data_IF_984239670856
#
_entry.id   IF_984239670856
#
_cell.length_a   1.000
_cell.length_b   1.000
_cell.length_c   1.000
_cell.angle_alpha   90.00
_cell.angle_beta   90.00
_cell.angle_gamma   90.00
#
_symmetry.space_group_name_H-M   'P 1'
#
loop_
_entity.id
_entity.type
_entity.pdbx_description
1 polymer ?
#
# COMPACT_ATOMS: atom_id res chain seq x y z
N UNK A 1 -40.22 -4.04 -60.84
CA UNK A 1 -38.79 -4.10 -60.99
C UNK A 1 -38.05 -2.95 -59.39
N UNK A 2 -38.96 -2.19 -59.59
CA UNK A 2 -38.49 -0.88 -58.95
C UNK A 2 -39.23 -1.51 -56.81
N UNK A 3 -39.93 -1.74 -56.88
CA UNK A 3 -40.54 -2.36 -55.54
C UNK A 3 -39.48 -3.46 -54.88
N UNK A 4 -39.55 -4.70 -56.55
CA UNK A 4 -38.00 -5.30 -55.49
C UNK A 4 -36.63 -4.90 -55.33
N UNK A 5 -36.45 -3.57 -55.92
CA UNK A 5 -35.29 -2.81 -55.55
C UNK A 5 -35.52 -2.34 -54.03
N UNK A 6 -36.64 -1.88 -54.21
CA UNK A 6 -37.01 -0.83 -52.82
C UNK A 6 -36.71 -1.56 -51.76
N UNK A 7 -36.98 -2.97 -51.98
CA UNK A 7 -37.26 -3.99 -50.27
C UNK A 7 -35.70 -4.30 -50.07
N UNK A 8 -35.38 -4.60 -51.35
CA UNK A 8 -33.27 -4.77 -50.69
C UNK A 8 -32.93 -3.67 -49.99
N UNK A 9 -32.73 -2.48 -50.65
CA UNK A 9 -32.36 -1.71 -50.17
C UNK A 9 -32.69 -1.52 -48.76
N UNK A 10 -34.02 -1.21 -48.43
CA UNK A 10 -34.69 -1.38 -47.17
C UNK A 10 -33.89 -2.42 -46.03
N UNK A 11 -33.96 -3.63 -46.68
CA UNK A 11 -33.75 -4.71 -45.85
C UNK A 11 -32.12 -4.58 -45.34
N UNK A 12 -30.85 -4.10 -46.78
CA UNK A 12 -29.92 -3.66 -46.50
C UNK A 12 -29.77 -2.46 -45.49
N UNK A 13 -30.40 -1.12 -45.69
CA UNK A 13 -30.72 -0.36 -44.01
C UNK A 13 -31.01 -1.13 -42.80
N UNK A 14 -31.84 -1.96 -42.86
CA UNK A 14 -32.28 -2.53 -41.43
C UNK A 14 -30.91 -3.58 -41.46
N UNK A 15 -29.90 -4.15 -41.39
CA UNK A 15 -28.67 -5.38 -41.42
C UNK A 15 -27.57 -4.26 -40.92
N UNK A 16 -27.47 -2.81 -41.12
CA UNK A 16 -26.54 -2.09 -40.39
C UNK A 16 -27.27 -1.37 -39.13
N UNK A 17 -27.94 -2.16 -38.37
CA UNK A 17 -28.54 -1.84 -37.49
C UNK A 17 -27.12 -2.49 -36.44
N UNK A 18 -27.14 -1.70 -35.47
CA UNK A 18 -26.44 -2.19 -33.93
C UNK A 18 -25.64 -3.07 -33.79
N UNK A 19 -24.44 -2.97 -34.28
CA UNK A 19 -23.10 -3.19 -33.68
C UNK A 19 -22.76 -1.77 -32.40
N UNK A 20 -24.39 -2.03 -31.60
CA UNK A 20 -23.62 -1.26 -30.74
C UNK A 20 -22.69 -1.61 -29.80
N UNK A 21 -21.62 -0.95 -30.12
CA UNK A 21 -20.36 -1.25 -29.74
C UNK A 21 -20.68 -1.16 -28.18
N UNK A 22 -20.73 -1.73 -26.91
CA UNK A 22 -20.82 -1.93 -25.56
C UNK A 22 -19.56 -0.96 -25.45
N UNK A 23 -19.29 0.54 -25.20
CA UNK A 23 -18.53 1.80 -24.92
C UNK A 23 -18.10 1.10 -23.66
N UNK A 24 -17.63 -0.19 -23.04
CA UNK A 24 -17.14 -0.52 -21.83
C UNK A 24 -16.64 0.69 -21.33
N UNK A 25 -17.38 1.40 -20.54
CA UNK A 25 -16.85 2.33 -19.53
C UNK A 25 -15.47 1.43 -18.59
N UNK A 26 -14.77 1.95 -18.52
CA UNK A 26 -14.06 1.06 -17.49
C UNK A 26 -13.99 2.19 -16.28
N UNK A 27 -15.74 2.20 -15.62
CA UNK A 27 -15.62 2.73 -14.25
C UNK A 27 -16.00 2.18 -13.00
N UNK A 28 -15.42 0.75 -13.25
CA UNK A 28 -15.72 -0.42 -12.65
C UNK A 28 -14.65 -1.72 -12.37
N UNK A 29 -14.07 -2.05 -11.37
CA UNK A 29 -12.82 -2.71 -11.92
C UNK A 29 -11.96 -3.17 -10.76
N UNK A 30 -11.09 -3.89 -10.72
CA UNK A 30 -9.88 -3.84 -10.11
C UNK A 30 -8.58 -3.89 -10.47
N UNK A 31 -7.40 -3.34 -9.89
CA UNK A 31 -6.63 -3.14 -10.49
C UNK A 31 -5.53 -3.72 -9.27
N UNK A 32 -4.27 -4.39 -10.08
CA UNK A 32 -3.53 -4.96 -9.28
C UNK A 32 -2.11 -4.10 -9.53
N UNK A 33 -1.36 -4.37 -8.09
CA UNK A 33 -0.19 -2.84 -7.68
C UNK A 33 0.60 -3.83 -7.20
N UNK A 34 1.76 -3.53 -7.79
CA UNK A 34 3.50 -3.99 -6.85
C UNK A 34 3.57 -2.81 -5.86
N UNK A 35 3.65 -2.67 -4.80
CA UNK A 35 3.43 -1.70 -3.93
C UNK A 35 5.64 -1.97 -3.19
N UNK A 36 6.15 -1.30 -4.09
CA UNK A 36 7.90 -1.49 -3.86
C UNK A 36 8.29 -0.47 -2.52
N UNK A 37 8.71 -0.90 -1.71
CA UNK A 37 9.48 -0.41 -0.52
C UNK A 37 11.01 -0.27 -0.79
N UNK A 38 11.42 0.51 -0.96
CA UNK A 38 13.04 0.62 -1.00
C UNK A 38 13.83 0.70 0.67
N UNK A 39 13.95 -0.71 1.36
CA UNK A 39 14.15 -0.76 2.55
C UNK A 39 15.26 -0.28 2.92
N UNK A 40 16.20 -0.61 1.96
CA UNK A 40 17.26 -0.25 2.57
C UNK A 40 18.00 1.06 2.51
N UNK A 41 17.56 2.16 1.36
CA UNK A 41 17.13 2.98 1.36
C UNK A 41 16.52 4.23 2.70
N UNK A 42 15.46 3.61 3.11
CA UNK A 42 14.59 4.20 3.89
C UNK A 42 15.21 3.89 5.35
N UNK A 43 15.96 2.79 5.35
CA UNK A 43 16.48 2.82 7.15
C UNK A 43 18.04 3.21 7.25
N UNK A 44 18.44 3.88 5.61
CA UNK A 44 19.92 4.74 6.18
C UNK A 44 18.98 5.99 6.47
N UNK A 45 17.62 6.71 5.45
CA UNK A 45 17.56 7.58 5.56
C UNK A 45 16.84 8.04 7.47
N UNK A 46 16.42 6.93 8.10
CA UNK A 46 16.04 7.09 9.05
C UNK A 46 17.14 7.05 10.60
N UNK A 47 18.31 6.32 10.40
CA UNK A 47 19.48 6.63 10.63
C UNK A 47 20.41 8.02 10.81
N UNK A 48 20.34 8.59 9.45
CA UNK A 48 20.72 9.77 9.84
C UNK A 48 19.77 11.08 10.15
N UNK A 49 18.81 10.55 10.54
CA UNK A 49 17.86 11.76 11.54
C UNK A 49 17.69 11.13 12.81
N UNK A 50 18.35 10.18 13.29
CA UNK A 50 18.45 9.75 14.43
C UNK A 50 20.08 10.11 14.75
N UNK A 51 20.41 11.24 15.49
CA UNK A 51 21.33 12.00 15.73
C UNK A 51 22.51 11.19 16.43
N UNK A 52 23.97 11.62 16.38
CA UNK A 52 25.32 11.52 16.40
C UNK A 52 25.39 10.46 17.79
N UNK A 53 24.37 10.22 18.62
CA UNK A 53 24.39 10.01 19.64
C UNK A 53 24.40 8.20 20.04
N UNK A 54 24.21 7.76 18.62
CA UNK A 54 23.55 6.18 18.78
C UNK A 54 24.53 5.69 17.86
N UNK A 55 26.22 6.67 16.99
CA UNK A 55 27.09 6.13 16.20
C UNK A 55 27.85 5.24 17.08
N UNK A 56 28.07 5.10 18.10
CA UNK A 56 29.00 4.69 19.13
C UNK A 56 28.29 2.91 19.10
N UNK A 57 27.13 2.87 19.06
CA UNK A 57 26.50 1.09 18.80
C UNK A 57 26.43 1.09 17.48
N UNK A 58 26.91 2.02 16.23
CA UNK A 58 26.52 1.59 14.79
C UNK A 58 27.35 0.60 13.71
N UNK A 59 28.55 0.25 14.57
CA UNK A 59 29.14 -0.97 13.83
C UNK A 59 28.37 -2.31 13.36
N UNK A 60 27.55 -2.60 14.24
CA UNK A 60 26.40 -3.70 13.76
C UNK A 60 25.03 -3.53 13.17
N UNK A 61 24.89 -2.34 13.36
CA UNK A 61 23.50 -1.62 12.66
C UNK A 61 24.21 -1.49 10.96
N UNK A 62 25.20 -0.87 10.75
CA UNK A 62 25.68 -0.92 9.22
C UNK A 62 25.92 -2.32 8.84
N UNK A 63 26.64 -3.10 9.35
CA UNK A 63 27.46 -4.41 8.82
C UNK A 63 25.29 -5.10 8.89
N UNK A 64 24.66 -4.99 9.70
CA UNK A 64 22.66 -5.47 9.19
C UNK A 64 22.30 -4.83 8.49
N UNK A 65 22.23 -3.63 8.03
CA UNK A 65 21.49 -3.03 7.00
C UNK A 65 22.36 -3.26 5.51
N UNK A 66 24.01 -4.06 5.45
CA UNK A 66 24.41 -4.60 4.35
C UNK A 66 23.76 -5.88 3.94
N UNK A 67 23.12 -6.96 4.79
CA UNK A 67 22.82 -7.86 4.71
C UNK A 67 21.17 -8.06 4.52
N UNK A 68 20.51 -6.82 4.63
CA UNK A 68 18.67 -6.28 4.07
C UNK A 68 18.93 -6.32 2.66
N UNK A 69 17.74 -6.97 1.96
CA UNK A 69 17.12 -6.57 0.95
C UNK A 69 17.42 -5.24 0.47
N UNK A 70 17.59 -5.27 -0.75
CA UNK A 70 17.43 -3.59 -1.38
C UNK A 70 16.14 -3.07 -1.30
N UNK A 71 15.34 -3.98 -1.57
CA UNK A 71 13.62 -3.95 -1.36
C UNK A 71 13.00 -4.94 -1.15
N UNK A 72 11.61 -4.57 -0.60
CA UNK A 72 10.60 -5.39 -0.65
C UNK A 72 9.32 -4.66 -1.50
N UNK A 73 8.65 -5.66 -2.18
CA UNK A 73 7.57 -5.76 -2.64
C UNK A 73 6.35 -6.67 -2.28
N UNK A 74 4.99 -5.44 -2.14
CA UNK A 74 3.63 -6.36 -1.56
C UNK A 74 3.01 -6.00 -3.01
N UNK A 75 1.50 -7.16 -2.76
CA UNK A 75 1.09 -7.23 -3.76
C UNK A 75 0.09 -6.29 -3.51
N UNK A 76 -0.88 -5.70 -4.51
CA UNK A 76 -1.82 -4.78 -3.59
C UNK A 76 -3.42 -5.21 -4.74
N UNK A 77 -4.48 -5.28 -4.01
CA UNK A 77 -5.31 -5.22 -5.13
C UNK A 77 -6.38 -3.81 -4.70
N UNK A 78 -6.24 -2.96 -5.72
CA UNK A 78 -7.43 -1.92 -5.66
C UNK A 78 -8.59 -2.38 -6.15
N UNK A 79 -9.85 -2.30 -5.65
CA UNK A 79 -11.53 -2.48 -6.02
C UNK A 79 -11.72 -1.30 -5.97
N UNK A 80 -12.50 -0.66 -7.48
CA UNK A 80 -12.80 0.61 -7.62
C UNK A 80 -13.93 0.38 -8.59
N UNK A 81 -14.97 1.39 -8.01
CA UNK A 81 -16.16 1.90 -8.94
C UNK A 81 -16.23 3.39 -8.75
N UNK A 82 -17.51 3.88 -9.70
CA UNK A 82 -17.55 5.20 -9.77
C UNK A 82 -17.69 6.24 -8.55
N UNK A 83 -17.85 5.69 -7.10
CA UNK A 83 -18.08 5.97 -5.94
C UNK A 83 -17.09 5.98 -4.89
N UNK A 84 -16.47 4.59 -5.24
CA UNK A 84 -15.88 4.44 -3.90
C UNK A 84 -14.32 3.53 -4.77
N UNK A 85 -13.48 3.56 -3.73
CA UNK A 85 -12.23 2.20 -4.11
C UNK A 85 -11.83 2.04 -2.14
N UNK A 86 -11.32 0.75 -2.24
CA UNK A 86 -10.61 -0.34 -1.55
C UNK A 86 -9.28 -0.88 -1.78
N UNK A 87 -8.25 0.02 -1.28
CA UNK A 87 -7.12 -0.84 -1.76
C UNK A 87 -6.99 -1.58 -0.32
N UNK A 88 -6.48 -3.25 -0.77
CA UNK A 88 -6.10 -4.59 0.30
C UNK A 88 -4.96 -5.11 -0.15
N UNK A 89 -4.46 -5.96 0.82
CA UNK A 89 -3.09 -6.77 -0.06
C UNK A 89 -3.97 -7.99 -0.35
N UNK A 90 -3.16 -8.28 -1.45
CA UNK A 90 -3.57 -9.40 -2.33
C UNK A 90 -3.77 -10.56 -1.19
N UNK A 91 -4.66 -11.14 -0.94
CA UNK A 91 -4.70 -12.72 -0.11
C UNK A 91 -3.57 -14.00 -0.80
N UNK A 92 -2.23 -14.16 -0.20
CA UNK A 92 -1.61 -15.19 -0.25
C UNK A 92 -2.63 -16.28 -0.38
N UNK A 93 -2.92 -17.12 -1.35
CA UNK A 93 -3.27 -18.73 -1.69
C UNK A 93 -1.69 -19.12 -0.92
N UNK A 94 -1.25 -19.51 0.09
CA UNK A 94 -1.19 -20.22 0.59
C UNK A 94 -0.75 -21.73 -0.33
N UNK A 95 -0.08 -21.56 -1.40
CA UNK A 95 0.04 -23.14 -2.04
C UNK A 95 1.60 -23.22 -3.00
N UNK A 96 2.07 -21.72 -2.85
CA UNK A 96 3.30 -22.06 -3.27
C UNK A 96 4.51 -22.71 -2.12
N UNK A 97 4.27 -24.47 -2.11
CA UNK A 97 5.46 -25.53 -1.13
C UNK A 97 6.73 -24.65 -1.85
N UNK A 98 7.38 -23.66 -1.38
CA UNK A 98 8.69 -23.63 -1.92
C UNK A 98 9.63 -25.06 -1.62
N UNK A 99 9.79 -25.63 -2.83
CA UNK A 99 10.27 -27.07 -2.73
C UNK A 99 12.03 -26.24 -3.04
N UNK A 100 12.68 -25.92 -1.81
CA UNK A 100 14.06 -25.56 -1.48
C UNK A 100 14.26 -27.22 -1.21
N UNK A 101 15.06 -28.19 -1.71
CA UNK A 101 15.87 -29.25 -1.18
C UNK A 101 16.92 -28.58 -0.47
N UNK A 102 16.72 -28.44 0.24
CA UNK A 102 18.03 -28.61 1.12
C UNK A 102 18.38 -28.82 2.49
N UNK A 103 18.17 -30.51 2.98
CA UNK A 103 18.35 -31.41 3.81
C UNK A 103 19.62 -31.43 4.37
N UNK A 104 20.02 -30.60 4.96
CA UNK A 104 21.11 -30.69 5.92
C UNK A 104 20.78 -31.33 7.15
N UNK A 105 20.89 -32.33 7.47
CA UNK A 105 21.06 -33.76 7.98
C UNK A 105 22.19 -33.16 9.71
N UNK A 106 21.52 -32.52 10.29
CA UNK A 106 22.68 -32.06 11.50
C UNK A 106 23.20 -33.76 12.04
N UNK A 107 24.02 -33.86 12.61
CA UNK A 107 24.78 -34.88 13.30
C UNK A 107 23.74 -34.82 14.50
N UNK A 108 23.41 -36.32 14.96
CA UNK A 108 23.18 -36.70 16.32
C UNK A 108 24.17 -37.05 17.14
N UNK A 109 24.85 -35.95 17.98
CA UNK A 109 25.95 -36.22 19.10
C UNK A 109 25.14 -36.56 20.68
N UNK A 110 25.30 -37.81 20.59
CA UNK A 110 24.85 -37.90 22.00
C UNK A 110 26.08 -38.20 23.12
N UNK A 111 25.71 -36.90 23.95
CA UNK A 111 26.89 -37.32 24.99
C UNK A 111 26.49 -37.19 26.48
N UNK A 112 26.53 -37.94 26.94
CA UNK A 112 26.25 -38.35 28.65
C UNK A 112 27.20 -37.79 29.65
N UNK A 113 26.92 -36.82 30.46
CA UNK A 113 27.31 -36.16 31.37
C UNK A 113 27.09 -35.85 32.55
N UNK A 114 27.23 -36.35 33.40
CA UNK A 114 26.88 -36.00 34.88
C UNK A 114 26.96 -34.68 35.53
N UNK A 115 26.43 -33.84 35.87
CA UNK A 115 26.69 -33.59 37.31
C UNK A 115 27.28 -31.72 37.43
N UNK A 116 26.61 -31.32 38.54
CA UNK A 116 26.66 -29.80 38.34
C UNK A 116 26.14 -29.00 39.08
N UNK A 117 25.52 -29.01 40.68
CA UNK A 117 24.78 -28.55 41.09
C UNK A 117 25.61 -27.00 41.19
N UNK A 118 24.84 -25.84 41.07
CA UNK A 118 25.19 -24.74 41.59
C UNK A 118 24.26 -23.23 41.20
N UNK A 119 23.91 -23.51 43.16
CA UNK A 119 22.74 -22.06 43.47
C UNK A 119 23.54 -21.37 43.10
N UNK A 120 22.71 -19.63 42.55
CA UNK A 120 22.92 -18.61 42.68
C UNK A 120 21.96 -17.64 41.70
N UNK A 121 21.33 -17.31 43.35
CA UNK A 121 20.03 -16.31 42.70
C UNK A 121 20.99 -14.85 42.36
N UNK A 122 19.81 -14.36 40.73
CA UNK A 122 20.05 -12.74 40.79
C UNK A 122 18.92 -12.47 40.02
N UNK A 123 18.22 -11.64 40.61
CA UNK A 123 17.11 -10.65 40.55
C UNK A 123 17.07 -10.05 39.26
N UNK A 124 15.66 -9.63 38.74
CA UNK A 124 15.10 -8.73 38.20
C UNK A 124 15.71 -8.26 36.66
N UNK A 125 15.10 -8.03 35.74
CA UNK A 125 15.07 -7.32 34.99
C UNK A 125 13.61 -7.63 34.00
N UNK A 126 12.75 -7.05 34.12
CA UNK A 126 11.50 -7.22 33.39
C UNK A 126 12.01 -5.93 32.04
N UNK A 127 12.88 -6.49 31.03
CA UNK A 127 12.93 -6.39 29.78
C UNK A 127 11.73 -6.22 28.28
N UNK A 128 10.79 -5.43 28.99
CA UNK A 128 9.88 -5.70 27.54
C UNK A 128 10.25 -5.23 25.99
N UNK A 129 9.21 -6.14 25.54
CA UNK A 129 9.33 -6.40 24.08
C UNK A 129 9.04 -5.33 23.39
N UNK A 130 10.13 -4.52 23.51
CA UNK A 130 10.04 -3.04 22.80
C UNK A 130 10.33 -2.61 21.46
N UNK A 131 11.61 -4.34 20.87
CA UNK A 131 12.04 -4.53 19.98
C UNK A 131 11.15 -4.79 19.14
N UNK A 132 9.60 -4.91 18.84
CA UNK A 132 8.69 -5.79 17.61
C UNK A 132 8.43 -4.84 16.66
N UNK A 133 8.12 -3.16 17.28
CA UNK A 133 7.31 -2.28 16.10
C UNK A 133 8.24 -2.11 14.65
N UNK A 134 9.84 -1.76 14.84
CA UNK A 134 10.17 -1.45 13.28
C UNK A 134 11.05 -2.63 12.97
N UNK A 135 10.43 -3.61 13.56
CA UNK A 135 10.84 -4.74 12.86
C UNK A 135 9.89 -4.61 11.08
N UNK A 136 10.19 -4.91 9.78
CA UNK A 136 9.46 -4.90 8.82
C UNK A 136 9.66 -6.39 8.84
N UNK A 137 8.64 -7.12 9.74
CA UNK A 137 8.05 -8.70 9.20
C UNK A 137 6.84 -8.37 8.63
N UNK A 138 6.93 -9.21 7.58
CA UNK A 138 5.92 -9.19 6.85
C UNK A 138 4.34 -9.08 7.61
N UNK A 139 3.71 -8.04 7.52
CA UNK A 139 3.05 -8.31 8.45
C UNK A 139 1.36 -8.75 7.87
N UNK A 140 1.60 -9.77 8.29
CA UNK A 140 0.05 -11.13 7.83
C UNK A 140 -1.06 -9.79 7.85
N UNK A 141 -1.13 -8.80 8.49
CA UNK A 141 -2.07 -8.33 8.60
C UNK A 141 -2.35 -6.92 8.31
N UNK A 142 -2.95 -7.07 7.19
CA UNK A 142 -2.72 -5.89 6.13
C UNK A 142 -3.47 -4.77 6.46
N UNK A 143 -2.91 -3.44 6.08
CA UNK A 143 -3.60 -2.41 6.29
C UNK A 143 -5.25 -2.31 4.85
N UNK A 144 -6.04 -1.72 5.43
CA UNK A 144 -7.10 -1.86 4.45
C UNK A 144 -7.50 0.03 4.19
N UNK A 145 -7.56 0.39 2.98
CA UNK A 145 -7.42 1.82 2.71
C UNK A 145 -9.09 1.95 1.84
N UNK A 146 -9.83 2.71 2.49
CA UNK A 146 -11.16 3.05 1.72
C UNK A 146 -10.75 4.59 1.32
N UNK A 147 -11.69 5.05 0.32
CA UNK A 147 -11.73 5.91 -0.33
C UNK A 147 -13.57 6.73 -0.65
N UNK A 148 -14.14 7.26 -0.25
CA UNK A 148 -15.74 7.23 -0.58
C UNK A 148 -15.32 8.49 -1.40
N UNK A 149 -15.55 8.48 -2.36
CA UNK A 149 -15.14 9.33 -3.49
C UNK A 149 -16.26 10.52 -3.51
N UNK A 150 -17.78 10.17 -3.32
CA UNK A 150 -18.69 10.72 -3.11
C UNK A 150 -18.39 12.04 -2.50
N UNK A 151 -18.26 11.22 -0.78
CA UNK A 151 -18.50 11.75 0.34
C UNK A 151 -16.82 12.77 0.72
N UNK A 152 -15.01 12.46 -0.18
CA UNK A 152 -14.49 13.23 -0.27
C UNK A 152 -13.98 12.44 1.38
N UNK A 153 -14.11 11.42 1.97
CA UNK A 153 -13.52 10.89 2.72
C UNK A 153 -12.98 9.51 2.83
N UNK A 154 -11.96 9.40 3.73
CA UNK A 154 -11.68 7.71 3.69
C UNK A 154 -11.21 7.19 4.95
N UNK A 155 -11.44 6.32 5.00
CA UNK A 155 -11.52 4.74 6.25
C UNK A 155 -10.45 3.78 6.22
N UNK A 156 -9.41 4.03 7.13
CA UNK A 156 -8.22 3.08 7.28
C UNK A 156 -8.12 2.24 7.99
N UNK A 157 -8.11 1.17 7.94
CA UNK A 157 -8.24 -0.02 8.76
C UNK A 157 -6.82 -0.40 8.85
N UNK A 158 -6.23 -0.25 10.27
CA UNK A 158 -4.81 -0.93 10.78
C UNK A 158 -5.04 -2.16 11.52
N UNK A 159 -4.66 -3.06 11.58
CA UNK A 159 -3.77 -4.17 12.62
C UNK A 159 -2.72 -4.04 13.26
N UNK A 160 -2.52 -3.70 13.96
CA UNK A 160 -1.24 -3.46 14.98
C UNK A 160 -1.60 -4.30 16.07
N UNK A 161 -1.69 -3.90 17.24
CA UNK A 161 -1.81 -4.43 18.69
C UNK A 161 -3.66 -4.90 18.29
N UNK A 162 -4.17 -4.12 18.31
CA UNK A 162 -5.67 -4.20 18.03
C UNK A 162 -6.18 -3.50 16.67
N UNK A 163 -7.23 -3.57 16.57
CA UNK A 163 -7.79 -3.13 14.94
C UNK A 163 -8.09 -1.54 15.67
N UNK A 164 -7.87 -0.57 14.74
CA UNK A 164 -8.79 0.34 14.54
C UNK A 164 -9.13 0.66 12.98
N UNK A 165 -10.06 1.43 13.22
CA UNK A 165 -10.73 2.39 11.57
C UNK A 165 -10.76 3.52 12.02
N UNK A 166 -9.57 4.74 11.33
CA UNK A 166 -9.41 5.87 11.23
C UNK A 166 -10.25 6.20 10.16
N UNK A 167 -10.98 7.54 10.58
CA UNK A 167 -11.73 7.92 9.35
C UNK A 167 -11.69 9.62 9.63
N UNK A 168 -11.57 10.37 8.38
CA UNK A 168 -10.57 11.06 7.79
C UNK A 168 -11.34 11.75 6.60
N UNK A 169 -11.30 13.06 6.28
CA UNK A 169 -11.46 13.96 5.25
C UNK A 169 -10.10 13.38 4.36
N UNK A 170 -11.16 13.23 3.03
CA UNK A 170 -9.68 13.56 1.99
C UNK A 170 -8.72 14.66 2.02
N UNK A 171 -7.76 14.74 2.26
CA UNK A 171 -6.81 16.21 2.03
C UNK A 171 -6.58 16.09 0.47
N UNK A 172 -6.62 17.92 -0.05
CA UNK A 172 -6.42 18.09 -1.29
C UNK A 172 -5.07 17.83 -1.79
N UNK A 173 -5.09 17.27 -2.53
CA UNK A 173 -3.63 17.20 -3.47
C UNK A 173 -3.42 18.41 -4.78
N UNK A 174 -2.02 18.87 -4.62
CA UNK A 174 -2.30 20.36 -5.85
C UNK A 174 -1.41 19.14 -6.86
N UNK A 175 -1.97 18.89 -7.90
CA UNK A 175 -1.18 18.87 -9.14
C UNK A 175 -0.56 19.73 -10.43
N UNK A 176 0.66 19.26 -10.64
CA UNK A 176 0.84 20.03 -11.70
C UNK A 176 0.75 19.22 -13.21
N UNK A 177 0.72 19.22 -13.99
CA UNK A 177 1.05 18.09 -15.20
C UNK A 177 2.09 18.60 -15.98
N UNK A 178 2.46 17.75 -16.81
CA UNK A 178 3.97 17.59 -17.71
C UNK A 178 3.13 16.98 -18.74
N UNK A 179 4.41 17.25 -19.60
CA UNK A 179 4.11 16.61 -21.12
C UNK A 179 4.75 15.07 -21.19
N UNK A 180 5.28 14.46 -19.81
CA UNK A 180 5.79 13.25 -19.88
C UNK A 180 4.56 12.05 -20.19
N UNK A 181 4.74 11.24 -20.69
CA UNK A 181 3.93 10.06 -20.83
C UNK A 181 4.71 8.73 -21.00
N UNK A 182 4.06 7.42 -19.98
CA UNK A 182 4.44 6.54 -19.57
C UNK A 182 3.47 5.45 -19.88
N UNK A 183 4.21 3.98 -20.70
CA UNK A 183 2.92 2.85 -20.57
C UNK A 183 3.00 2.16 -19.51
N UNK A 184 2.05 1.88 -18.65
CA UNK A 184 1.52 0.75 -17.40
C UNK A 184 0.52 0.42 -17.02
N UNK A 185 0.62 -1.28 -17.77
CA UNK A 185 -0.11 -2.19 -18.14
C UNK A 185 -1.16 -2.14 -19.09
N UNK A 186 -0.55 -1.72 -19.85
CA UNK A 186 -0.80 -1.36 -21.26
C UNK A 186 -1.74 0.21 -21.58
N UNK A 187 -1.48 0.74 -20.91
CA UNK A 187 -2.32 1.96 -21.12
C UNK A 187 -1.43 3.08 -20.53
N UNK A 188 -1.56 4.34 -22.01
CA UNK A 188 -0.87 5.83 -21.51
C UNK A 188 -1.21 6.48 -20.51
N UNK A 189 -0.31 6.47 -20.04
CA UNK A 189 -0.48 7.17 -18.84
C UNK A 189 0.13 8.66 -19.21
N UNK A 190 -0.51 10.10 -18.28
CA UNK A 190 0.06 11.11 -18.02
C UNK A 190 0.60 11.42 -16.75
N UNK A 191 2.45 11.42 -16.79
CA UNK A 191 3.06 11.90 -15.38
C UNK A 191 2.70 13.54 -15.24
N UNK A 192 2.24 13.98 -13.88
CA UNK A 192 1.62 15.03 -12.93
C UNK A 192 3.00 15.01 -11.37
N UNK A 193 2.97 15.72 -11.36
CA UNK A 193 3.88 15.97 -10.19
C UNK A 193 2.70 16.42 -9.01
N UNK A 194 2.80 16.14 -7.87
CA UNK A 194 1.97 16.32 -6.39
C UNK A 194 2.27 16.94 -5.43
N UNK A 195 1.49 17.90 -4.62
CA UNK A 195 1.94 17.99 -3.07
C UNK A 195 1.01 18.12 -2.30
N UNK A 196 0.94 16.88 -1.47
CA UNK A 196 0.01 17.14 -0.01
C UNK A 196 -0.11 18.38 0.46
N UNK A 197 -0.96 18.68 1.43
CA UNK A 197 -1.28 19.69 2.00
C UNK A 197 0.01 20.08 2.85
N UNK A 198 0.47 19.49 3.39
CA UNK A 198 1.42 18.76 4.13
C UNK A 198 3.33 18.82 3.53
N UNK A 199 2.98 19.69 2.11
CA UNK A 199 4.38 19.25 1.52
C UNK A 199 4.87 18.03 1.25
N UNK A 200 4.29 17.23 1.17
CA UNK A 200 4.93 15.37 0.84
C UNK A 200 4.50 15.95 -0.98
N UNK A 201 5.63 15.36 -1.33
CA UNK A 201 5.94 15.69 -2.76
C UNK A 201 5.56 14.20 -3.56
N UNK A 202 4.63 14.09 -4.27
CA UNK A 202 4.49 13.10 -5.03
C UNK A 202 4.47 13.00 -6.33
N UNK A 203 4.69 11.84 -7.20
CA UNK A 203 4.69 11.79 -8.89
C UNK A 203 3.92 10.55 -8.87
N UNK A 204 3.34 11.10 -10.21
CA UNK A 204 1.43 10.47 -10.31
C UNK A 204 2.11 10.00 -11.77
N UNK A 205 1.42 9.07 -12.42
CA UNK A 205 0.79 8.50 -13.19
C UNK A 205 -0.67 8.47 -13.78
N UNK A 206 -1.16 8.52 -14.80
CA UNK A 206 -3.26 8.59 -14.22
C UNK A 206 -2.96 8.22 -15.89
N UNK A 207 -4.25 7.70 -15.85
CA UNK A 207 -4.77 7.18 -17.10
C UNK A 207 -6.16 7.82 -17.12
N UNK A 208 -6.69 8.63 -18.31
CA UNK A 208 -7.52 9.42 -18.85
C UNK A 208 -8.82 8.16 -19.31
N UNK A 209 -8.51 7.03 -19.56
CA UNK A 209 -8.89 6.04 -19.88
C UNK A 209 -10.29 5.18 -19.08
N UNK A 210 -9.75 5.37 -17.32
CA UNK A 210 -10.37 5.08 -16.50
C UNK A 210 -10.43 5.87 -15.46
N UNK A 211 -12.38 6.49 -16.11
CA UNK A 211 -13.00 8.17 -15.42
C UNK A 211 -13.22 8.17 -13.79
N UNK A 212 -12.46 7.68 -13.69
CA UNK A 212 -12.32 7.52 -11.70
C UNK A 212 -11.21 8.22 -11.15
N UNK A 213 -11.47 9.34 -10.67
CA UNK A 213 -10.58 10.04 -9.62
C UNK A 213 -9.82 9.48 -8.82
N UNK A 214 -9.05 8.68 -8.73
CA UNK A 214 -8.68 7.55 -7.88
C UNK A 214 -7.54 6.68 -8.16
N UNK A 215 -6.36 6.63 -6.96
CA UNK A 215 -5.11 5.77 -7.07
C UNK A 215 -4.85 4.89 -5.98
N UNK A 216 -3.60 4.39 -5.57
CA UNK A 216 -3.16 3.74 -4.52
C UNK A 216 -2.98 4.53 -3.08
N UNK A 217 -2.93 4.21 -2.36
CA UNK A 217 -2.17 5.29 -1.53
C UNK A 217 -3.40 6.60 -0.47
N UNK A 218 -4.87 6.34 -1.03
CA UNK A 218 -5.56 7.46 -0.84
C UNK A 218 -4.96 8.47 -2.03
N UNK A 219 -4.59 8.22 -3.25
CA UNK A 219 -4.20 9.55 -4.11
C UNK A 219 -5.50 10.00 -4.88
N UNK A 220 -5.72 10.97 -5.33
CA UNK A 220 -7.22 11.26 -5.86
C UNK A 220 -6.76 13.00 -6.60
N UNK A 221 -7.57 13.41 -6.87
CA UNK A 221 -7.81 14.68 -7.36
C UNK A 221 -7.69 14.69 -9.33
N UNK A 222 -6.77 13.67 -9.67
CA UNK A 222 -7.10 13.87 -11.36
C UNK A 222 -8.24 13.65 -11.87
N UNK A 223 -8.16 13.68 -13.06
CA UNK A 223 -9.26 13.11 -14.60
C UNK A 223 -8.93 12.03 -14.79
N UNK A 224 -8.59 11.03 -14.16
CA UNK A 224 -8.41 9.55 -14.37
C UNK A 224 -7.72 8.76 -13.09
N UNK A 225 -7.79 7.66 -13.18
CA UNK A 225 -6.97 6.27 -12.27
C UNK A 225 -5.64 6.34 -12.26
N UNK A 226 -5.37 6.71 -11.27
CA UNK A 226 -3.49 6.42 -10.99
C UNK A 226 -3.19 5.57 -11.13
N UNK A 227 -2.34 4.99 -12.20
CA UNK A 227 -2.01 3.58 -12.22
C UNK A 227 -0.51 3.72 -11.76
N UNK A 228 -0.27 4.60 -11.49
CA UNK A 228 1.65 4.50 -11.14
C UNK A 228 1.64 5.98 -9.95
N UNK A 229 2.16 5.39 -9.03
CA UNK A 229 2.56 6.11 -7.44
C UNK A 229 3.43 6.83 -7.25
N UNK A 230 4.69 7.25 -7.23
CA UNK A 230 6.01 7.28 -6.60
C UNK A 230 5.79 8.16 -5.62
N UNK A 231 6.56 8.25 -3.91
CA UNK A 231 6.81 8.89 -2.76
C UNK A 231 8.27 9.19 -2.66
N UNK A 232 8.88 10.06 -3.00
CA UNK A 232 10.53 9.83 -3.23
C UNK A 232 10.90 9.86 -1.63
N UNK A 233 10.37 10.88 -0.54
CA UNK A 233 10.58 11.07 0.39
C UNK A 233 10.62 9.65 1.10
N UNK A 234 9.33 8.77 0.94
CA UNK A 234 9.04 7.59 2.01
C UNK A 234 9.93 5.99 1.10
N UNK A 235 10.66 6.56 0.12
CA UNK A 235 11.00 5.12 -0.52
C UNK A 235 10.19 4.40 -1.16
N UNK A 236 8.72 4.95 -1.01
CA UNK A 236 7.76 3.98 -1.84
C UNK A 236 7.46 4.04 -3.28
N UNK A 237 7.20 3.24 -4.05
CA UNK A 237 6.11 3.48 -5.37
C UNK A 237 5.67 1.75 -5.33
N UNK A 238 4.18 2.30 -6.16
CA UNK A 238 2.77 1.75 -6.37
C UNK A 238 3.14 1.69 -7.85
N UNK A 239 3.03 0.46 -8.93
CA UNK A 239 2.71 0.25 -10.26
C UNK A 239 1.82 -0.68 -10.25
N UNK A 240 0.55 -0.04 -11.20
CA UNK A 240 0.06 -1.31 -11.72
C UNK A 240 0.85 -2.15 -12.81
N UNK A 241 -0.11 -3.79 -12.53
CA UNK A 241 0.57 -4.78 -13.13
C UNK A 241 -0.72 -5.29 -13.77
N UNK A 242 -1.95 -5.55 -13.64
CA UNK A 242 -3.07 -5.81 -14.19
C UNK A 242 -4.15 -4.85 -14.33
N UNK A 243 -5.14 -4.74 -15.11
CA UNK A 243 -6.27 -4.37 -14.71
C UNK A 243 -7.21 -5.44 -15.51
N UNK A 244 -8.09 -5.43 -14.39
CA UNK A 244 -9.41 -6.33 -14.73
C UNK A 244 -10.68 -5.65 -14.75
N UNK A 245 -11.43 -5.50 -15.78
CA UNK A 245 -12.90 -4.53 -15.64
C UNK A 245 -13.56 -5.87 -15.27
N UNK A 246 -14.86 -5.08 -14.52
CA UNK A 246 -15.99 -6.06 -13.91
C UNK A 246 -16.91 -5.39 -13.61
N UNK A 247 -18.23 -5.77 -13.77
CA UNK A 247 -19.35 -5.33 -13.13
C UNK A 247 -19.53 -5.37 -11.77
N UNK A 248 -18.56 -5.76 -10.90
CA UNK A 248 -19.18 -5.89 -9.49
C UNK A 248 -18.55 -4.52 -8.71
N UNK A 249 -19.46 -4.30 -7.87
CA UNK A 249 -19.22 -3.05 -6.80
C UNK A 249 -18.18 -3.07 -6.07
N UNK A 250 -17.45 -2.40 -5.18
CA UNK A 250 -16.60 -2.26 -4.15
C UNK A 250 -16.87 -3.30 -3.35
N UNK A 251 -16.21 -4.58 -2.44
CA UNK A 251 -16.23 -4.66 -1.68
C UNK A 251 -16.68 -4.22 -0.76
N UNK A 252 -17.52 -4.63 0.14
CA UNK A 252 -18.08 -4.09 1.56
C UNK A 252 -17.85 -4.60 2.99
N UNK A 253 -17.54 -5.83 2.96
CA UNK A 253 -17.12 -7.19 3.68
C UNK A 253 -15.47 -6.62 5.03
N UNK A 254 -14.50 -5.70 4.07
CA UNK A 254 -13.64 -5.39 4.53
C UNK A 254 -13.11 -4.71 5.65
N UNK A 255 -14.31 -3.77 5.84
CA UNK A 255 -14.65 -3.26 7.34
C UNK A 255 -14.72 -4.12 8.86
N UNK A 256 -13.98 -4.63 9.85
CA UNK A 256 -14.31 -5.40 11.12
C UNK A 256 -15.04 -4.61 11.65
N UNK A 257 -16.27 -5.37 12.20
CA UNK A 257 -17.16 -4.42 13.20
C UNK A 257 -16.45 -4.30 14.48
N UNK A 258 -15.45 -5.20 14.69
CA UNK A 258 -14.67 -5.01 15.91
C UNK A 258 -13.39 -4.09 16.18
N UNK A 259 -13.28 -3.04 15.39
CA UNK A 259 -12.33 -2.34 15.07
C UNK A 259 -12.49 -0.97 15.93
N UNK A 260 -12.03 -0.62 16.75
CA UNK A 260 -12.08 0.77 17.26
C UNK A 260 -12.15 2.04 16.61
N UNK A 261 -13.33 2.87 16.32
CA UNK A 261 -13.35 4.05 15.27
C UNK A 261 -12.46 5.05 16.64
N UNK A 262 -11.94 5.44 15.53
CA UNK A 262 -10.92 7.07 16.36
C UNK A 262 -10.51 7.92 15.05
N UNK A 263 -10.85 9.05 15.06
CA UNK A 263 -9.77 9.75 14.32
C UNK A 263 -8.21 9.84 14.08
N UNK A 264 -7.71 10.13 13.20
CA UNK A 264 -5.82 10.07 13.02
C UNK A 264 -5.67 11.15 13.95
N UNK A 265 -6.46 12.18 14.12
CA UNK A 265 -5.34 12.92 15.34
C UNK A 265 -5.45 12.33 17.08
N UNK A 266 -6.29 11.52 17.23
CA UNK A 266 -6.65 10.78 18.74
C UNK A 266 -5.84 9.49 18.07
N UNK A 267 -5.80 8.95 17.29
CA UNK A 267 -4.90 8.05 16.78
C UNK A 267 -3.24 7.94 17.35
N UNK A 268 -2.97 9.50 16.15
CA UNK A 268 -1.93 9.79 16.42
C UNK A 268 -1.19 10.04 18.02
N UNK A 269 -2.35 10.68 18.66
CA UNK A 269 -2.36 11.20 20.29
C UNK A 269 -2.11 10.22 21.10
N UNK A 270 -2.28 9.03 20.99
CA UNK A 270 -2.57 7.64 21.54
C UNK A 270 -1.21 7.43 20.98
N UNK A 271 -0.33 6.69 19.69
CA UNK A 271 0.58 6.72 19.18
C UNK A 271 1.82 7.24 19.82
N UNK A 272 2.14 8.56 20.13
CA UNK A 272 2.99 9.74 20.67
C UNK A 272 3.29 8.98 22.59
N UNK A 273 1.96 8.46 23.07
CA UNK A 273 2.26 8.14 24.55
C UNK A 273 3.22 6.51 24.57
N UNK A 274 3.76 6.10 23.31
CA UNK A 274 4.35 5.20 23.19
C UNK A 274 6.21 5.53 22.95
N UNK A 275 5.78 6.30 22.10
CA UNK A 275 7.37 7.06 21.68
C UNK A 275 8.31 7.73 22.90
N UNK A 276 9.50 7.04 23.10
CA UNK A 276 10.41 8.10 23.62
C UNK A 276 10.01 10.19 23.78
N UNK A 277 10.00 10.04 25.19
CA UNK A 277 9.78 11.59 25.22
C UNK A 277 10.87 12.76 24.22
N UNK A 278 12.09 12.06 23.23
CA UNK A 278 13.43 12.64 22.98
C UNK A 278 12.78 12.60 21.64
N UNK A 279 11.93 11.89 21.02
CA UNK A 279 11.11 11.64 19.23
C UNK A 279 9.89 12.02 19.16
N UNK A 280 9.18 12.81 20.45
CA UNK A 280 8.46 13.56 20.31
C UNK A 280 8.29 14.47 19.49
N UNK A 281 9.16 15.09 18.44
CA UNK A 281 8.91 16.22 17.47
C UNK A 281 7.99 16.10 16.59
N UNK A 282 7.03 16.97 16.46
CA UNK A 282 5.65 17.04 15.73
C UNK A 282 6.12 16.34 14.16
N UNK A 283 7.52 16.84 13.79
CA UNK A 283 7.65 16.18 12.54
C UNK A 283 8.07 14.43 12.64
N UNK A 284 8.05 13.79 13.59
CA UNK A 284 8.37 12.28 13.66
C UNK A 284 7.26 11.66 13.77
N UNK A 285 6.04 12.33 14.22
CA UNK A 285 4.63 11.84 14.42
C UNK A 285 4.31 11.92 13.45
N UNK A 286 4.45 12.81 12.44
CA UNK A 286 4.06 13.54 11.23
C UNK A 286 4.44 12.36 10.18
N UNK A 287 5.72 12.25 10.77
CA UNK A 287 6.28 10.85 9.27
C UNK A 287 5.68 9.41 9.93
N UNK A 288 5.44 9.04 10.68
CA UNK A 288 4.96 8.19 11.26
C UNK A 288 3.29 7.29 10.88
N UNK A 289 3.04 8.84 10.49
CA UNK A 289 1.54 9.27 10.28
C UNK A 289 1.11 8.44 9.08
N UNK A 290 1.95 9.12 8.02
CA UNK A 290 2.09 9.32 7.00
C UNK A 290 2.64 7.67 6.47
N UNK A 291 3.71 7.00 7.09
CA UNK A 291 4.10 5.79 6.74
C UNK A 291 2.80 4.70 7.50
N UNK A 292 1.93 5.03 8.30
CA UNK A 292 1.09 3.97 8.54
C UNK A 292 0.05 4.32 7.33
N UNK A 293 -0.08 5.44 6.68
CA UNK A 293 -1.06 5.91 5.48
C UNK A 293 -0.35 5.16 4.32
N UNK A 294 0.75 5.45 3.57
CA UNK A 294 1.22 5.11 2.54
C UNK A 294 2.37 3.69 2.68
#
# INVERSE_FOLDING_TARGET
MIKTYLAIIISCLTGLSLQAQYAYFGNRGTISFDKVTYTKARMRQMSNDMSSKMMDRGMGFMEHLDKMPESHTDRMNLYFDENATVLMPEESTSTEKQNGEGKMRAPNVTANGRGGRNQGGARGGGGGNQRGMLRGGANKNGKVLYQDLKAGTADIQLNIDEKYLLSETLDSITWRFTEEFRNIAGINCRRVNGATKDSLYLIAYYAEEIPVSAGPALSHGLPGMILGLVIPEMHIQYWATNIAYTNNLVPTDWRDKKSKQMKLEEFSALFGRYMPRNRQNESAKKRILEQLVY
#
